data_IF_495842402363
#
_entry.id   IF_495842402363
#
_cell.length_a   1.000
_cell.length_b   1.000
_cell.length_c   1.000
_cell.angle_alpha   90.00
_cell.angle_beta   90.00
_cell.angle_gamma   90.00
#
_symmetry.space_group_name_H-M   'P 1'
#
loop_
_entity.id
_entity.type
_entity.pdbx_description
1 polymer ?
#
# COMPACT_ATOMS: atom_id res chain seq x y z
N UNK A 1 13.74 -8.63 0.41
CA UNK A 1 13.78 -7.64 -0.43
C UNK A 1 12.82 -7.42 -1.68
N UNK A 2 11.81 -7.51 -1.59
CA UNK A 2 10.93 -7.59 -2.38
C UNK A 2 10.06 -5.78 -2.76
N UNK A 3 10.34 -5.68 -4.03
CA UNK A 3 10.12 -4.39 -4.55
C UNK A 3 8.15 -4.34 -4.69
N UNK A 4 7.78 -3.36 -3.49
CA UNK A 4 6.07 -3.40 -4.02
C UNK A 4 5.77 -2.32 -4.81
N UNK A 5 5.75 -2.36 -6.56
CA UNK A 5 5.45 -1.71 -7.58
C UNK A 5 4.19 -0.76 -6.97
N UNK A 6 3.88 0.34 -6.40
CA UNK A 6 2.49 0.45 -7.03
C UNK A 6 2.38 1.48 -8.17
N UNK A 7 2.03 0.38 -9.25
CA UNK A 7 2.37 0.55 -10.58
C UNK A 7 0.71 0.75 -11.30
N UNK A 8 0.86 2.27 -12.28
CA UNK A 8 -0.04 2.02 -13.50
C UNK A 8 -0.27 1.34 -14.34
N UNK A 9 0.20 0.07 -14.52
CA UNK A 9 0.53 -1.05 -14.81
C UNK A 9 -0.46 -2.43 -14.45
N UNK A 10 -0.39 -2.35 -13.05
CA UNK A 10 -0.82 -3.59 -12.34
C UNK A 10 -2.32 -3.46 -12.50
N UNK A 11 -2.79 -2.47 -12.62
CA UNK A 11 -4.79 -2.81 -12.73
C UNK A 11 -5.01 -2.70 -14.09
N UNK A 12 -3.61 -2.63 -15.04
CA UNK A 12 -4.62 -3.08 -16.30
C UNK A 12 -4.14 -4.74 -16.73
N UNK A 13 -3.86 -5.73 -15.61
CA UNK A 13 -4.08 -7.62 -15.97
C UNK A 13 -4.77 -8.36 -15.03
N UNK A 14 -6.18 -7.52 -15.08
CA UNK A 14 -6.65 -8.61 -14.35
C UNK A 14 -8.06 -9.61 -15.23
N UNK A 15 -7.58 -9.37 -16.39
CA UNK A 15 -8.17 -10.10 -17.72
C UNK A 15 -7.31 -10.48 -18.57
N UNK A 16 -7.50 -12.18 -18.88
CA UNK A 16 -7.11 -12.87 -19.50
C UNK A 16 -5.84 -13.63 -19.31
N UNK A 17 -6.06 -14.70 -19.26
CA UNK A 17 -5.96 -16.42 -19.46
C UNK A 17 -3.90 -16.68 -19.66
N UNK A 18 -3.85 -18.10 -19.06
CA UNK A 18 -3.12 -19.55 -19.74
C UNK A 18 -1.87 -19.40 -19.36
N UNK A 19 -1.00 -20.32 -18.56
CA UNK A 19 -0.71 -21.19 -18.60
C UNK A 19 1.32 -21.16 -18.96
N UNK A 20 1.99 -22.27 -18.14
CA UNK A 20 2.75 -22.39 -18.82
C UNK A 20 3.58 -23.23 -17.32
N UNK A 21 3.83 -24.79 -17.56
CA UNK A 21 4.62 -25.17 -16.73
C UNK A 21 6.12 -25.27 -16.73
N UNK A 22 6.89 -26.16 -16.23
CA UNK A 22 8.41 -26.61 -16.40
C UNK A 22 9.42 -25.97 -15.28
N UNK A 23 10.18 -26.46 -14.48
CA UNK A 23 10.60 -28.27 -14.62
C UNK A 23 11.70 -27.87 -13.81
N UNK A 24 11.74 -29.19 -12.52
CA UNK A 24 12.61 -29.26 -11.22
C UNK A 24 13.91 -29.56 -12.23
N UNK A 25 15.28 -29.44 -12.08
CA UNK A 25 16.58 -30.02 -12.16
C UNK A 25 17.51 -30.02 -10.63
N UNK A 26 17.47 -31.01 -10.38
CA UNK A 26 18.57 -31.65 -8.88
C UNK A 26 19.59 -31.87 -9.62
N UNK A 27 20.42 -31.25 -8.79
CA UNK A 27 22.33 -31.77 -9.25
C UNK A 27 23.24 -31.41 -7.69
N UNK A 28 23.05 -32.52 -7.35
CA UNK A 28 24.46 -32.96 -6.28
C UNK A 28 25.29 -32.89 -6.51
N UNK A 29 26.27 -32.48 -6.20
CA UNK A 29 27.97 -32.99 -5.86
C UNK A 29 28.70 -32.65 -4.31
N UNK A 30 28.66 -33.13 -3.60
CA UNK A 30 29.39 -33.52 -2.02
C UNK A 30 31.12 -33.73 -2.66
N UNK A 31 32.07 -32.71 -1.80
CA UNK A 31 33.38 -32.93 -1.46
C UNK A 31 33.89 -31.57 -0.45
N UNK A 32 34.35 -31.32 0.38
CA UNK A 32 34.95 -32.38 1.48
C UNK A 32 35.88 -31.41 1.72
N UNK A 33 36.14 -30.91 2.77
CA UNK A 33 37.65 -31.01 3.89
C UNK A 33 37.23 -30.41 5.23
N UNK A 34 36.81 -31.15 6.15
CA UNK A 34 36.70 -30.56 7.75
C UNK A 34 38.72 -29.62 7.87
N UNK A 35 38.72 -28.56 8.53
CA UNK A 35 39.82 -28.13 9.36
C UNK A 35 39.09 -27.24 10.75
N UNK A 36 39.48 -27.89 11.40
CA UNK A 36 39.43 -27.35 13.06
C UNK A 36 40.09 -26.27 13.42
N UNK A 37 39.16 -25.07 13.81
CA UNK A 37 39.74 -23.99 14.36
C UNK A 37 38.60 -23.04 15.11
N UNK A 38 39.46 -22.93 16.26
CA UNK A 38 38.45 -22.41 17.83
C UNK A 38 38.20 -21.63 17.34
N UNK A 39 36.71 -21.44 17.87
CA UNK A 39 35.74 -20.15 17.66
C UNK A 39 36.25 -19.49 18.73
N UNK A 40 36.95 -18.13 18.81
CA UNK A 40 36.35 -17.38 19.99
C UNK A 40 34.95 -16.62 19.48
N UNK A 41 34.61 -16.45 20.71
CA UNK A 41 32.84 -15.67 20.76
C UNK A 41 33.04 -14.38 20.24
N UNK A 42 32.83 -14.38 18.69
CA UNK A 42 32.82 -13.03 17.87
C UNK A 42 31.70 -11.85 18.85
N UNK A 43 32.13 -11.14 18.83
CA UNK A 43 31.42 -9.46 19.70
C UNK A 43 30.42 -9.34 18.86
N UNK A 44 28.96 -9.16 19.68
CA UNK A 44 27.96 -8.85 19.15
C UNK A 44 28.08 -7.66 18.75
N UNK A 45 28.15 -7.60 17.65
CA UNK A 45 27.73 -6.17 17.35
C UNK A 45 26.48 -5.89 16.62
N UNK A 46 25.93 -5.08 17.15
CA UNK A 46 24.54 -4.57 17.11
C UNK A 46 24.53 -4.24 15.88
N UNK A 47 23.37 -4.74 15.38
CA UNK A 47 23.23 -4.25 13.77
C UNK A 47 22.88 -2.92 13.64
N UNK A 48 23.30 -2.23 12.79
CA UNK A 48 22.88 -0.57 12.87
C UNK A 48 21.02 -0.86 12.25
N UNK A 49 20.48 -0.45 13.28
CA UNK A 49 18.99 0.42 12.89
C UNK A 49 18.52 0.61 11.10
N UNK A 50 18.09 -0.61 10.41
CA UNK A 50 17.58 -0.38 9.26
C UNK A 50 17.05 0.58 9.03
N UNK A 51 17.57 1.80 8.07
CA UNK A 51 16.47 3.27 7.84
C UNK A 51 15.87 2.44 6.79
N UNK A 52 14.34 2.61 7.63
CA UNK A 52 12.98 2.14 6.75
C UNK A 52 12.60 3.26 6.29
N UNK A 53 13.33 4.38 5.90
CA UNK A 53 12.74 4.98 5.25
C UNK A 53 12.67 4.98 4.10
N UNK A 54 11.47 4.84 2.99
CA UNK A 54 10.86 4.72 1.78
C UNK A 54 12.04 5.81 0.76
N UNK A 55 12.25 5.36 -0.64
CA UNK A 55 13.68 5.57 -1.35
C UNK A 55 12.44 6.14 -2.76
N UNK A 56 12.45 7.43 -2.93
CA UNK A 56 12.23 7.39 -3.98
C UNK A 56 13.35 6.96 -5.06
N UNK A 57 12.92 5.99 -5.84
CA UNK A 57 13.91 5.52 -6.69
C UNK A 57 13.50 5.34 -8.53
N UNK A 58 13.86 5.95 -9.09
CA UNK A 58 13.56 5.68 -10.57
C UNK A 58 13.72 4.28 -11.21
N UNK A 59 12.41 3.47 -11.51
CA UNK A 59 12.35 2.66 -11.74
C UNK A 59 13.02 2.51 -13.60
N UNK A 60 13.88 1.36 -13.52
CA UNK A 60 15.07 1.01 -14.31
C UNK A 60 14.35 1.13 -15.93
N UNK A 61 12.76 1.34 -16.03
CA UNK A 61 12.16 1.47 -17.38
C UNK A 61 11.52 3.19 -17.63
N UNK A 62 12.43 4.08 -17.08
CA UNK A 62 12.11 5.57 -16.92
C UNK A 62 10.60 5.98 -16.66
N UNK A 63 9.90 4.79 -15.52
CA UNK A 63 9.10 5.26 -14.94
C UNK A 63 9.39 6.13 -14.08
N UNK A 64 8.49 6.74 -13.46
CA UNK A 64 8.64 7.10 -11.91
C UNK A 64 7.66 6.57 -10.96
N UNK A 65 8.30 6.24 -9.76
CA UNK A 65 7.46 5.88 -8.49
C UNK A 65 8.36 5.61 -7.49
N UNK A 66 7.80 5.45 -6.24
CA UNK A 66 8.39 4.89 -4.87
C UNK A 66 8.01 3.29 -4.93
N UNK A 67 10.12 3.17 -4.21
CA UNK A 67 9.44 1.77 -3.61
C UNK A 67 10.09 1.34 -1.98
N UNK A 68 8.85 0.94 -0.96
CA UNK A 68 8.96 1.08 0.24
C UNK A 68 9.60 -0.15 0.59
N UNK A 69 10.57 -0.37 0.85
CA UNK A 69 11.56 -1.59 1.10
C UNK A 69 11.24 -2.03 2.79
N UNK A 70 10.09 -3.07 2.89
CA UNK A 70 10.39 -3.89 4.02
C UNK A 70 10.93 -5.03 3.86
N UNK A 71 11.61 -5.46 4.96
CA UNK A 71 12.18 -7.04 4.82
C UNK A 71 11.41 -7.56 5.70
N UNK A 72 10.55 -8.47 4.94
CA UNK A 72 9.10 -9.15 5.52
C UNK A 72 9.82 -10.33 5.64
N UNK A 73 10.01 -10.77 6.73
CA UNK A 73 10.11 -12.09 7.56
C UNK A 73 8.61 -12.58 7.64
N UNK A 74 8.37 -13.41 6.38
CA UNK A 74 6.92 -14.06 6.42
C UNK A 74 7.52 -15.44 5.64
N UNK A 75 7.00 -16.68 6.72
CA UNK A 75 7.20 -17.78 6.44
C UNK A 75 6.16 -18.45 5.05
N UNK A 76 6.48 -19.29 4.59
CA UNK A 76 5.57 -19.97 3.21
C UNK A 76 3.99 -20.47 3.83
N UNK A 77 3.38 -20.26 4.79
CA UNK A 77 2.37 -21.34 5.06
C UNK A 77 1.39 -19.23 5.77
N UNK A 78 2.03 -18.47 6.32
CA UNK A 78 1.50 -16.74 6.25
C UNK A 78 1.60 -16.14 5.27
N UNK A 79 2.37 -16.73 4.07
CA UNK A 79 2.19 -16.08 3.01
C UNK A 79 1.28 -16.33 2.09
N UNK A 80 1.20 -17.72 2.36
CA UNK A 80 -0.51 -18.17 1.50
C UNK A 80 -1.31 -17.61 2.11
N UNK A 81 -1.55 -17.72 3.71
CA UNK A 81 -2.63 -17.33 4.26
C UNK A 81 -3.44 -15.34 3.36
N UNK A 82 -2.17 -14.75 3.85
CA UNK A 82 -2.09 -13.57 3.15
C UNK A 82 -2.81 -13.38 1.56
N UNK A 83 -2.36 -14.05 1.11
CA UNK A 83 -2.70 -13.92 -0.57
C UNK A 83 -3.74 -14.26 -0.76
N UNK A 84 -4.26 -15.58 -0.12
CA UNK A 84 -5.77 -16.09 0.45
C UNK A 84 -6.89 -14.97 0.32
N UNK A 85 -5.89 -14.13 1.99
CA UNK A 85 -6.17 -12.80 2.05
C UNK A 85 -7.01 -11.44 1.59
N UNK A 86 -5.76 -11.44 0.68
CA UNK A 86 -6.32 -10.44 -0.50
C UNK A 86 -6.79 -10.69 -1.63
N UNK A 87 -7.17 -11.96 -1.75
CA UNK A 87 -8.40 -12.77 -2.96
C UNK A 87 -9.47 -11.77 -2.38
N UNK A 88 -10.00 -12.88 -0.92
CA UNK A 88 -11.04 -12.06 -0.07
C UNK A 88 -11.44 -11.03 -0.11
N UNK A 89 -10.21 -9.71 0.29
CA UNK A 89 -11.01 -8.55 -0.04
C UNK A 89 -10.99 -8.14 -1.46
N UNK A 90 -10.42 -8.37 -1.95
CA UNK A 90 -10.83 -8.09 -3.77
C UNK A 90 -12.17 -8.75 -4.09
N UNK A 91 -13.10 -9.47 -3.29
CA UNK A 91 -14.29 -10.43 -3.35
C UNK A 91 -15.44 -9.27 -2.39
N UNK A 92 -14.29 -8.61 -1.71
CA UNK A 92 -15.22 -8.28 -0.52
C UNK A 92 -16.08 -9.14 0.21
N UNK A 93 -14.96 -10.44 0.64
CA UNK A 93 -16.16 -11.22 1.88
C UNK A 93 -15.11 -11.01 3.06
N UNK A 94 -14.84 -9.73 3.33
CA UNK A 94 -14.00 -9.13 4.29
C UNK A 94 -14.51 -10.03 5.83
N UNK A 95 -15.23 -10.53 6.35
CA UNK A 95 -15.05 -11.31 7.59
C UNK A 95 -14.24 -12.51 7.54
N UNK A 96 -14.25 -13.17 5.99
CA UNK A 96 -13.44 -14.32 5.87
C UNK A 96 -11.84 -13.89 5.86
N UNK A 97 -11.66 -12.67 5.16
CA UNK A 97 -10.62 -12.36 4.77
C UNK A 97 -9.68 -11.57 6.51
N UNK A 98 -10.52 -11.11 7.28
CA UNK A 98 -10.11 -10.74 8.45
C UNK A 98 -9.58 -12.06 9.28
N UNK A 99 -10.67 -13.59 9.50
CA UNK A 99 -10.06 -14.11 9.87
C UNK A 99 -8.48 -14.93 9.54
N UNK A 100 -8.41 -14.68 8.28
CA UNK A 100 -7.37 -15.08 7.53
C UNK A 100 -6.00 -14.29 7.92
N UNK A 101 -6.16 -12.94 8.03
CA UNK A 101 -4.93 -11.74 8.33
C UNK A 101 -5.02 -11.66 9.84
N UNK A 102 -6.19 -11.96 10.89
CA UNK A 102 -5.28 -12.22 12.16
C UNK A 102 -4.48 -13.46 12.35
N UNK A 103 -4.49 -14.87 11.74
CA UNK A 103 -3.17 -15.66 11.83
C UNK A 103 -1.93 -15.16 11.39
N UNK A 104 -2.16 -14.52 10.25
CA UNK A 104 -0.88 -13.83 9.84
C UNK A 104 -0.25 -12.79 10.14
N UNK A 105 -0.98 -11.37 10.85
CA UNK A 105 -0.65 -10.87 12.28
C UNK A 105 -0.19 -11.29 13.06
N UNK A 106 -0.29 -12.69 13.81
CA UNK A 106 -0.06 -13.39 14.75
C UNK A 106 1.49 -13.44 14.52
N UNK A 107 1.46 -14.36 13.36
CA UNK A 107 2.47 -15.35 12.71
C UNK A 107 3.73 -13.97 12.41
N UNK A 108 4.02 -12.85 11.88
CA UNK A 108 4.12 -11.74 11.27
C UNK A 108 4.32 -10.04 11.55
N UNK A 109 4.05 -10.21 13.07
CA UNK A 109 3.72 -9.04 13.22
C UNK A 109 4.38 -7.69 12.87
N UNK A 110 5.60 -8.17 12.11
CA UNK A 110 6.47 -6.75 11.98
C UNK A 110 6.15 -6.30 10.37
N UNK A 111 5.21 -7.04 9.73
CA UNK A 111 4.92 -6.65 8.45
C UNK A 111 3.50 -5.94 8.90
N UNK A 112 3.86 -4.77 7.67
CA UNK A 112 2.65 -3.39 7.65
C UNK A 112 1.62 -3.76 6.70
N UNK A 113 1.66 -4.89 5.36
CA UNK A 113 0.43 -4.72 4.72
C UNK A 113 -0.91 -5.72 5.17
N UNK A 114 -0.70 -6.92 6.55
CA UNK A 114 -1.40 -7.37 7.10
C UNK A 114 -2.57 -6.54 7.31
N UNK A 115 -1.83 -5.23 8.23
CA UNK A 115 -2.85 -4.38 9.34
C UNK A 115 -3.13 -3.48 8.30
N UNK A 116 -2.60 -3.04 7.32
CA UNK A 116 -3.57 -2.61 6.00
C UNK A 116 -4.91 -2.94 5.68
N UNK A 117 -4.31 -4.14 5.80
CA UNK A 117 -5.55 -5.15 5.03
C UNK A 117 -6.67 -5.17 5.71
N UNK A 118 -6.14 -5.41 7.23
CA UNK A 118 -6.74 -5.68 8.24
C UNK A 118 -7.91 -4.72 8.89
N UNK A 119 -7.23 -3.42 8.66
CA UNK A 119 -7.87 -2.22 8.23
C UNK A 119 -8.93 -1.85 7.14
N UNK A 120 -8.67 -2.06 6.39
CA UNK A 120 -9.74 -2.06 5.18
C UNK A 120 -10.80 -2.98 5.46
N UNK A 121 -10.81 -4.49 5.49
CA UNK A 121 -11.75 -4.92 6.09
C UNK A 121 -13.03 -4.50 6.97
N UNK A 122 -12.05 -3.60 8.41
CA UNK A 122 -12.97 -3.23 9.42
C UNK A 122 -13.32 -2.53 8.92
N UNK A 123 -13.16 -1.14 7.91
CA UNK A 123 -13.54 0.05 7.50
C UNK A 123 -14.63 -0.64 6.88
N UNK A 124 -14.60 -1.76 5.72
CA UNK A 124 -15.49 -2.51 5.15
C UNK A 124 -17.03 -2.72 6.32
N UNK A 125 -16.47 -3.57 6.95
CA UNK A 125 -17.70 -3.89 7.64
C UNK A 125 -18.20 -3.09 9.01
N UNK A 126 -17.71 -2.09 8.96
CA UNK A 126 -18.01 -0.84 10.62
C UNK A 126 -17.49 -0.71 11.72
N UNK A 127 -16.93 -1.66 11.56
CA UNK A 127 -15.43 -1.88 13.11
C UNK A 127 -14.33 -0.44 13.12
N UNK A 128 -14.68 0.32 12.80
CA UNK A 128 -14.12 2.15 13.05
C UNK A 128 -13.00 1.95 13.64
N UNK A 129 -13.31 1.44 14.62
CA UNK A 129 -11.99 1.64 15.89
C UNK A 129 -10.90 0.48 15.68
N UNK A 130 -11.34 -0.39 14.89
CA UNK A 130 -10.60 -1.42 14.71
C UNK A 130 -9.46 -1.09 13.79
N UNK A 131 -10.19 -0.65 12.89
CA UNK A 131 -9.23 -0.49 11.29
C UNK A 131 -8.04 0.84 11.58
N UNK A 132 -8.91 1.87 12.99
CA UNK A 132 -7.85 3.11 13.38
C UNK A 132 -6.90 2.25 14.06
N UNK A 133 -7.09 1.58 14.81
CA UNK A 133 -5.86 0.22 15.71
C UNK A 133 -5.45 -0.12 15.03
N UNK A 134 -5.22 -0.69 13.48
CA UNK A 134 -4.41 -1.61 12.58
C UNK A 134 -3.81 -0.32 12.29
N UNK A 135 -4.20 0.37 11.67
CA UNK A 135 -3.87 1.85 10.83
C UNK A 135 -2.38 2.38 11.84
N UNK A 136 -2.79 2.29 13.04
CA UNK A 136 -1.68 2.98 14.04
C UNK A 136 -1.23 2.12 13.88
N UNK A 137 -1.03 0.98 14.37
CA UNK A 137 0.11 -0.06 14.54
C UNK A 137 0.91 -0.04 12.65
N UNK A 138 0.73 -0.46 11.73
CA UNK A 138 0.92 -0.22 10.38
C UNK A 138 1.66 0.87 10.52
N UNK A 139 1.56 2.48 10.76
CA UNK A 139 1.98 3.83 11.00
C UNK A 139 3.35 3.63 11.72
N UNK A 140 3.27 2.63 12.81
CA UNK A 140 4.45 2.51 13.57
C UNK A 140 5.31 1.53 13.30
N UNK A 141 4.91 0.88 12.44
CA UNK A 141 6.34 -0.12 11.85
C UNK A 141 7.06 0.76 10.24
N UNK A 142 5.70 1.60 9.81
CA UNK A 142 6.98 2.24 8.91
C UNK A 142 6.01 3.62 9.22
N UNK A 143 6.40 4.47 9.55
CA UNK A 143 6.34 6.44 9.92
C UNK A 143 6.20 6.53 7.83
N UNK A 144 4.53 7.01 7.96
CA UNK A 144 4.30 7.95 6.77
C UNK A 144 4.23 6.67 4.72
N UNK A 145 3.94 5.55 6.16
CA UNK A 145 3.57 4.83 4.68
C UNK A 145 2.51 4.99 4.07
N UNK A 146 2.62 5.40 2.22
CA UNK A 146 1.51 5.95 1.77
C UNK A 146 0.18 5.48 2.06
N UNK A 147 0.16 4.08 1.08
CA UNK A 147 -1.07 3.15 1.37
C UNK A 147 -2.13 3.24 3.07
N UNK A 148 -1.14 3.38 4.04
CA UNK A 148 -1.55 3.11 5.40
C UNK A 148 -2.16 4.47 5.83
N UNK A 149 -1.44 5.92 4.99
CA UNK A 149 -2.25 6.93 5.44
C UNK A 149 -3.04 7.43 4.80
N UNK A 150 -3.40 6.88 3.22
CA UNK A 150 -4.31 6.78 2.39
C UNK A 150 -5.78 6.33 2.81
N UNK A 151 -5.55 5.04 3.35
CA UNK A 151 -6.52 4.40 4.04
C UNK A 151 -6.93 5.06 5.67
N UNK A 152 -5.93 6.03 6.41
CA UNK A 152 -6.28 6.92 7.26
C UNK A 152 -6.96 7.77 6.76
N UNK A 153 -6.39 8.74 5.63
CA UNK A 153 -7.59 9.89 4.90
C UNK A 153 -9.10 9.01 4.86
N UNK A 154 -9.21 7.75 4.44
CA UNK A 154 -10.38 7.32 4.01
C UNK A 154 -11.37 7.13 5.44
N UNK A 155 -10.80 6.46 6.51
CA UNK A 155 -10.94 6.17 7.48
C UNK A 155 -11.66 7.74 7.91
N UNK A 156 -11.30 8.42 8.56
CA UNK A 156 -11.31 9.96 8.65
C UNK A 156 -12.57 10.51 7.85
N UNK A 157 -12.07 10.59 6.74
CA UNK A 157 -13.75 10.70 6.30
C UNK A 157 -15.09 10.08 6.37
N UNK A 158 -14.67 8.51 6.51
CA UNK A 158 -15.67 8.11 6.72
C UNK A 158 -16.28 8.64 8.23
N UNK A 159 -15.56 8.70 9.00
CA UNK A 159 -16.21 9.04 10.53
C UNK A 159 -16.59 11.16 10.39
N UNK A 160 -16.09 11.43 9.25
CA UNK A 160 -16.26 12.85 10.14
C UNK A 160 -15.26 14.16 9.87
N UNK A 161 -14.12 13.42 10.07
CA UNK A 161 -12.84 14.21 10.96
C UNK A 161 -12.41 14.31 9.35
N UNK A 162 -12.85 15.52 8.64
CA UNK A 162 -12.11 15.90 7.86
C UNK A 162 -11.18 16.41 7.43
N UNK A 163 -11.04 17.12 8.68
CA UNK A 163 -10.01 18.06 8.77
C UNK A 163 -8.25 17.11 8.66
N UNK A 164 -8.25 16.40 9.33
CA UNK A 164 -7.49 15.01 9.71
C UNK A 164 -7.27 14.57 8.43
N UNK A 165 -8.13 13.96 8.05
CA UNK A 165 -8.17 13.69 6.64
C UNK A 165 -7.19 14.33 5.42
N UNK A 166 -7.97 15.88 5.28
CA UNK A 166 -7.08 16.82 4.73
C UNK A 166 -5.43 16.66 4.74
N UNK A 167 -4.98 16.66 5.91
CA UNK A 167 -3.73 17.01 6.58
C UNK A 167 -3.18 15.23 5.96
N UNK A 168 -3.78 14.64 6.34
CA UNK A 168 -3.16 12.90 6.36
C UNK A 168 -2.83 13.09 4.46
N UNK A 169 -3.86 13.17 4.01
CA UNK A 169 -3.60 13.20 2.25
C UNK A 169 -2.44 14.29 2.05
N UNK A 170 -2.22 15.26 2.56
CA UNK A 170 -1.44 16.34 2.04
C UNK A 170 0.26 16.11 2.50
N UNK A 171 0.18 15.50 4.23
CA UNK A 171 1.12 14.62 4.45
C UNK A 171 1.86 13.84 3.45
N UNK A 172 1.11 12.78 3.20
CA UNK A 172 1.63 12.26 2.21
C UNK A 172 2.21 12.34 0.67
N UNK A 173 1.42 13.50 0.03
CA UNK A 173 1.33 13.97 -1.39
C UNK A 173 2.98 14.49 -1.03
N UNK A 174 3.07 15.26 0.24
CA UNK A 174 4.45 16.26 0.26
C UNK A 174 5.76 15.51 0.16
N UNK A 175 5.79 13.76 0.39
CA UNK A 175 6.43 12.69 0.25
C UNK A 175 6.66 12.08 -0.95
N UNK A 176 5.31 12.15 -1.48
CA UNK A 176 5.17 10.83 -2.73
C UNK A 176 3.93 11.74 -3.44
N UNK A 177 4.80 12.81 -4.18
CA UNK A 177 3.70 13.68 -5.26
C UNK A 177 2.98 13.06 -6.14
N UNK A 178 3.53 11.81 -6.36
CA UNK A 178 2.93 10.89 -7.82
C UNK A 178 2.59 9.58 -6.57
N UNK A 179 1.72 9.62 -5.57
CA UNK A 179 0.82 8.86 -5.02
C UNK A 179 -0.48 9.03 -5.10
N UNK A 180 -1.19 9.03 -6.79
CA UNK A 180 -2.44 9.27 -7.03
C UNK A 180 -3.47 9.09 -6.32
N UNK A 181 -3.70 8.03 -6.05
CA UNK A 181 -4.60 7.52 -5.23
C UNK A 181 -4.98 8.69 -3.86
N UNK A 182 -3.89 9.07 -3.51
CA UNK A 182 -4.07 10.79 -2.32
C UNK A 182 -4.75 11.35 -2.94
N UNK A 183 -4.08 11.90 -4.54
CA UNK A 183 -4.82 13.04 -5.11
C UNK A 183 -6.58 12.63 -5.86
N UNK A 184 -6.95 11.32 -6.01
CA UNK A 184 -8.08 11.43 -6.18
C UNK A 184 -8.84 11.09 -4.89
N UNK A 185 -8.50 11.06 -3.97
CA UNK A 185 -9.38 10.67 -2.41
C UNK A 185 -9.50 12.14 -1.52
N UNK A 186 -8.03 13.35 -1.88
CA UNK A 186 -8.65 14.72 -1.66
C UNK A 186 -8.89 15.32 -2.21
N UNK A 187 -9.07 15.07 -4.08
CA UNK A 187 -10.20 15.71 -4.88
C UNK A 187 -11.59 15.09 -4.29
N UNK A 188 -11.98 13.81 -4.44
CA UNK A 188 -13.24 13.42 -3.41
C UNK A 188 -13.39 14.50 -2.36
N UNK A 189 -12.62 14.61 -1.22
CA UNK A 189 -12.75 15.23 0.22
C UNK A 189 -12.69 17.08 -0.58
N UNK A 190 -12.35 17.43 -0.93
CA UNK A 190 -12.15 18.98 -1.51
C UNK A 190 -13.85 19.01 -2.03
N UNK A 191 -14.35 18.36 -2.95
CA UNK A 191 -15.38 18.80 -3.98
C UNK A 191 -16.34 18.41 -2.99
N UNK A 192 -16.44 17.58 -2.57
CA UNK A 192 -17.66 17.01 -1.54
C UNK A 192 -18.11 16.98 -0.20
N UNK A 193 -17.10 17.89 0.69
CA UNK A 193 -17.15 17.68 1.79
C UNK A 193 -16.59 18.78 2.37
N UNK A 194 -15.70 19.54 1.15
CA UNK A 194 -15.15 20.67 1.79
C UNK A 194 -15.66 22.07 1.14
N UNK A 195 -16.34 21.91 -0.52
CA UNK A 195 -17.12 22.67 -1.06
C UNK A 195 -15.52 23.80 -1.35
N UNK A 196 -14.49 23.29 -1.59
CA UNK A 196 -13.03 23.25 -2.12
C UNK A 196 -12.83 23.34 -3.33
N UNK A 197 -13.55 24.10 -4.20
CA UNK A 197 -13.41 23.63 -6.13
C UNK A 197 -12.06 23.65 -6.50
N UNK A 198 -11.28 24.73 -5.93
CA UNK A 198 -10.15 24.55 -6.53
C UNK A 198 -9.51 23.97 -5.99
N UNK A 199 -9.06 23.42 -5.08
CA UNK A 199 -8.90 22.06 -4.33
C UNK A 199 -8.60 21.03 -5.09
N UNK A 200 -10.06 20.62 -5.52
CA UNK A 200 -10.90 19.45 -6.13
C UNK A 200 -10.11 18.99 -7.30
N UNK A 201 -10.57 20.36 -8.29
CA UNK A 201 -10.49 20.29 -9.68
C UNK A 201 -8.29 20.31 -9.81
N UNK A 202 -7.48 20.77 -8.88
CA UNK A 202 -6.08 20.80 -8.65
C UNK A 202 -6.10 19.28 -8.84
N UNK A 203 -6.54 18.53 -7.87
CA UNK A 203 -6.18 17.10 -7.99
C UNK A 203 -6.76 15.95 -8.19
N UNK A 204 -8.02 16.68 -8.97
CA UNK A 204 -8.63 15.41 -10.14
C UNK A 204 -7.97 15.65 -11.38
N UNK A 205 -7.04 16.83 -11.96
CA UNK A 205 -6.65 17.12 -13.12
C UNK A 205 -5.06 16.63 -12.97
N UNK A 206 -4.42 16.30 -11.81
CA UNK A 206 -3.34 15.34 -11.46
C UNK A 206 -3.82 14.09 -11.74
N UNK A 207 -4.69 13.67 -10.98
CA UNK A 207 -4.68 12.09 -11.03
C UNK A 207 -5.27 11.95 -12.30
N UNK A 208 -6.12 12.82 -13.25
CA UNK A 208 -6.48 12.06 -14.47
C UNK A 208 -5.43 12.25 -15.87
N UNK A 209 -4.80 13.14 -15.77
CA UNK A 209 -3.38 13.27 -16.22
C UNK A 209 -2.60 11.67 -16.17
N UNK A 210 -2.32 11.39 -14.89
CA UNK A 210 -1.94 9.98 -14.68
C UNK A 210 -2.79 8.72 -14.83
N UNK A 211 -4.05 8.68 -15.15
CA UNK A 211 -4.94 8.17 -15.23
C UNK A 211 -6.25 7.94 -16.62
N UNK A 212 -5.61 8.45 -17.40
CA UNK A 212 -6.42 9.02 -19.19
C UNK A 212 -7.65 8.28 -19.11
N UNK A 213 -7.68 6.57 -18.73
CA UNK A 213 -8.66 5.75 -18.74
C UNK A 213 -9.63 5.64 -18.10
N UNK A 214 -9.72 6.43 -17.06
CA UNK A 214 -10.91 7.21 -15.77
C UNK A 214 -12.00 7.84 -16.27
N UNK A 215 -12.74 7.71 -16.90
CA UNK A 215 -13.75 8.93 -18.20
C UNK A 215 -14.80 9.22 -16.77
N UNK A 216 -14.58 8.35 -15.39
CA UNK A 216 -15.42 9.20 -14.43
C UNK A 216 -14.80 10.42 -13.81
N UNK A 217 -13.30 10.35 -13.30
CA UNK A 217 -12.77 11.31 -13.10
C UNK A 217 -12.61 12.81 -14.42
N UNK A 218 -12.67 12.38 -15.37
CA UNK A 218 -12.53 13.38 -16.54
C UNK A 218 -14.03 14.43 -16.49
N UNK A 219 -15.34 13.51 -16.06
CA UNK A 219 -16.29 14.10 -15.66
C UNK A 219 -16.03 14.62 -14.84
N UNK A 220 -16.19 14.91 -13.41
CA UNK A 220 -15.73 14.94 -12.57
C UNK A 220 -14.78 16.68 -13.01
N UNK A 221 -13.85 16.59 -13.50
CA UNK A 221 -12.98 17.70 -13.87
C UNK A 221 -13.86 18.69 -15.09
N UNK A 222 -14.44 18.39 -16.05
CA UNK A 222 -15.57 18.86 -16.59
C UNK A 222 -16.68 19.74 -15.80
N UNK A 223 -16.90 18.82 -15.31
CA UNK A 223 -18.46 19.33 -14.02
C UNK A 223 -17.70 20.42 -13.24
N UNK A 224 -16.54 20.60 -12.88
CA UNK A 224 -15.89 21.61 -11.82
C UNK A 224 -15.55 22.55 -12.49
N UNK A 225 -14.98 22.60 -13.66
CA UNK A 225 -14.42 23.78 -14.56
C UNK A 225 -15.66 24.55 -15.04
N UNK A 226 -17.26 23.60 -15.57
CA UNK A 226 -18.38 24.71 -15.29
C UNK A 226 -18.72 25.48 -14.48
N UNK A 227 -18.54 25.02 -13.03
CA UNK A 227 -18.61 25.02 -11.84
C UNK A 227 -18.10 26.46 -11.08
N UNK A 228 -16.93 26.35 -12.23
CA UNK A 228 -15.66 27.90 -11.30
C UNK A 228 -16.18 28.38 -12.69
N UNK A 229 -16.49 28.38 -13.82
CA UNK A 229 -16.54 29.58 -15.12
C UNK A 229 -15.26 29.46 -15.82
N UNK A 230 -14.73 28.14 -15.88
CA UNK A 230 -13.32 27.83 -16.60
C UNK A 230 -13.82 27.16 -17.76
N UNK A 231 -14.36 27.40 -19.00
CA UNK A 231 -14.32 26.91 -20.36
C UNK A 231 -13.86 27.06 -20.94
#
# INVERSE_FOLDING_TARGET
MREIPINKSEYRKAVSCTGFAILVILLSILAGCATDGKVQPAKVMEEPAVSMTPSLEWLADGREGFIIRETPDMDEASRRDFDRAVALLINEEYEEAMGLLENVIEKSPGVTAPYINMAIACRHTGKLEQAEEHLKTALQLVPDHPAACNEYGLLYRKTGRFAEAREVYQKVLAQFPDYYPAHRNLGILCDLYLNDLTCALEHYELYSDAMPEDRQVKLWVADLRGRLGQN
#
